data_IF_176670906041
#
_entry.id   IF_176670906041
#
_cell.length_a   1.000
_cell.length_b   1.000
_cell.length_c   1.000
_cell.angle_alpha   90.00
_cell.angle_beta   90.00
_cell.angle_gamma   90.00
#
_symmetry.space_group_name_H-M   'P 1'
#
loop_
_entity.id
_entity.type
_entity.pdbx_description
1 polymer ?
#
# COMPACT_ATOMS: atom_id res chain seq x y z
N UNK A 1 -17.14 3.09 -19.79
CA UNK A 1 -15.89 2.05 -19.69
C UNK A 1 -16.55 0.62 -18.81
N UNK A 2 -15.81 -0.23 -19.22
CA UNK A 2 -16.15 -1.80 -17.87
C UNK A 2 -14.89 -1.02 -16.67
N UNK A 3 -16.25 -1.48 -15.65
CA UNK A 3 -15.32 -1.22 -14.08
C UNK A 3 -14.09 -1.95 -13.91
N UNK A 4 -13.18 -1.38 -13.25
CA UNK A 4 -11.85 -2.30 -12.63
C UNK A 4 -11.98 -3.12 -11.40
N UNK A 5 -11.39 -4.38 -11.78
CA UNK A 5 -11.13 -4.78 -10.18
C UNK A 5 -9.92 -5.00 -9.61
N UNK A 6 -10.17 -3.76 -8.34
CA UNK A 6 -8.97 -3.49 -7.60
C UNK A 6 -8.89 -4.86 -6.72
N UNK A 7 -7.27 -4.64 -7.34
CA UNK A 7 -6.73 -6.11 -6.38
C UNK A 7 -5.47 -5.58 -4.90
N UNK A 8 -6.33 -5.29 -3.95
CA UNK A 8 -5.59 -5.17 -2.99
C UNK A 8 -4.60 -6.24 -2.13
N UNK A 9 -2.97 -5.65 -1.77
CA UNK A 9 -2.39 -6.90 -1.38
C UNK A 9 -1.40 -6.22 0.08
N UNK A 10 -2.07 -5.93 1.08
CA UNK A 10 -1.48 -5.94 2.22
C UNK A 10 -0.37 -6.66 2.40
N UNK A 11 1.08 -5.86 2.43
CA UNK A 11 2.16 -6.05 2.35
C UNK A 11 2.58 -6.83 3.94
N UNK A 12 3.66 -8.01 3.92
CA UNK A 12 3.66 -8.97 4.90
C UNK A 12 2.86 -9.93 5.31
N UNK A 13 2.77 -10.32 6.53
CA UNK A 13 1.95 -10.79 7.53
C UNK A 13 0.98 -10.20 8.07
N UNK A 14 0.16 -10.92 9.86
CA UNK A 14 0.01 -10.20 10.13
C UNK A 14 -0.02 -10.82 11.71
N UNK A 15 -1.19 -10.94 12.62
CA UNK A 15 -1.01 -11.41 14.15
C UNK A 15 -1.53 -12.72 13.54
N UNK A 16 -0.89 -14.45 14.53
CA UNK A 16 -1.78 -15.59 14.19
C UNK A 16 -2.63 -15.59 15.22
N UNK A 17 -4.04 -15.46 14.89
CA UNK A 17 -5.03 -15.53 15.57
C UNK A 17 -4.98 -16.34 17.25
N UNK A 18 -4.55 -17.80 16.94
CA UNK A 18 -4.47 -18.70 18.19
C UNK A 18 -2.98 -18.36 19.21
N UNK A 19 -1.84 -17.69 18.67
CA UNK A 19 -0.86 -17.58 19.64
C UNK A 19 -0.28 -15.80 20.00
N UNK A 20 -1.42 -14.87 19.01
CA UNK A 20 -1.04 -13.46 19.04
C UNK A 20 0.63 -12.98 18.63
N UNK A 21 0.98 -13.77 18.16
CA UNK A 21 2.41 -13.33 17.60
C UNK A 21 2.43 -12.83 16.12
N UNK A 22 3.16 -12.25 16.25
CA UNK A 22 3.76 -11.01 14.53
C UNK A 22 4.70 -12.66 13.98
N UNK A 23 4.28 -12.29 12.68
CA UNK A 23 4.43 -14.12 11.46
C UNK A 23 5.45 -13.10 10.94
N UNK A 24 5.48 -12.04 10.77
CA UNK A 24 6.79 -11.54 9.63
C UNK A 24 8.23 -10.94 10.45
N UNK A 25 9.43 -12.14 10.24
CA UNK A 25 10.33 -11.28 11.04
C UNK A 25 10.77 -10.01 10.64
N UNK A 26 11.27 -9.06 11.66
CA UNK A 26 11.86 -8.02 10.99
C UNK A 26 11.02 -6.81 10.52
N UNK A 27 9.93 -6.94 10.30
CA UNK A 27 8.78 -6.15 9.60
C UNK A 27 7.96 -5.51 10.65
N UNK A 28 8.70 -4.34 11.54
CA UNK A 28 7.98 -3.50 12.63
C UNK A 28 9.30 -2.42 13.25
N UNK A 29 8.48 -1.89 13.87
CA UNK A 29 9.27 -0.64 14.59
C UNK A 29 10.23 -0.86 15.52
N UNK A 30 11.10 -0.21 15.77
CA UNK A 30 11.53 -0.18 17.26
C UNK A 30 10.94 -0.52 18.18
N UNK A 31 11.38 -0.88 19.31
CA UNK A 31 9.86 -1.21 20.30
C UNK A 31 10.44 -0.03 20.83
N UNK A 32 9.80 1.30 20.97
CA UNK A 32 9.85 2.37 21.81
C UNK A 32 9.98 2.17 23.27
N UNK A 33 10.34 3.61 23.59
CA UNK A 33 10.48 3.61 25.33
C UNK A 33 8.88 3.62 26.16
N UNK A 34 8.08 4.15 25.28
CA UNK A 34 6.79 3.93 25.73
C UNK A 34 6.29 2.93 25.61
N UNK A 35 7.19 1.64 25.21
CA UNK A 35 6.36 0.24 25.06
C UNK A 35 5.64 -0.26 24.18
N UNK A 36 5.22 1.06 23.01
CA UNK A 36 4.97 1.02 22.01
C UNK A 36 5.63 0.46 20.89
N UNK A 37 5.27 -0.47 19.82
CA UNK A 37 5.37 -0.78 18.87
C UNK A 37 4.51 -1.26 17.40
N UNK A 38 4.95 -0.51 16.29
CA UNK A 38 4.18 -0.54 15.07
C UNK A 38 4.65 -2.34 14.12
N UNK A 39 3.72 -2.60 13.94
CA UNK A 39 3.95 -4.35 13.28
C UNK A 39 3.38 -3.87 11.45
N UNK A 40 4.29 -3.88 10.84
CA UNK A 40 3.78 -3.53 9.25
C UNK A 40 2.93 -4.09 8.98
N UNK A 41 2.64 -5.40 8.79
CA UNK A 41 1.80 -6.04 8.15
C UNK A 41 0.15 -6.31 8.89
N UNK A 42 0.10 -5.56 9.91
CA UNK A 42 -0.80 -5.48 10.64
C UNK A 42 -1.13 -4.22 10.35
N UNK A 43 -0.50 -3.28 10.07
CA UNK A 43 -1.04 -1.90 9.51
C UNK A 43 -1.71 -1.72 8.19
N UNK A 44 -1.21 -2.23 7.68
CA UNK A 44 -1.05 -2.26 6.02
C UNK A 44 -2.53 -3.55 5.76
N UNK A 45 -3.10 -4.90 6.63
CA UNK A 45 -4.16 -5.24 6.51
C UNK A 45 -5.36 -4.43 7.29
N UNK A 46 -5.37 -3.09 8.07
CA UNK A 46 -6.17 -2.16 8.71
C UNK A 46 -6.43 -1.47 7.42
N UNK A 47 -5.40 -0.71 7.06
CA UNK A 47 -5.63 -0.02 5.73
C UNK A 47 -6.24 -0.77 4.61
N UNK A 48 -5.54 -1.82 4.15
CA UNK A 48 -6.75 -2.47 3.09
C UNK A 48 -8.12 -2.75 3.56
N UNK A 49 -8.25 -3.50 4.71
CA UNK A 49 -9.39 -3.39 5.17
C UNK A 49 -10.32 -2.16 4.56
N UNK A 50 -9.95 -0.96 5.32
CA UNK A 50 -10.60 0.21 5.22
C UNK A 50 -10.70 0.79 3.59
N UNK A 51 -9.51 0.34 3.17
CA UNK A 51 -10.34 0.63 1.87
C UNK A 51 -11.36 0.04 0.67
N UNK A 52 -11.07 -1.54 0.79
CA UNK A 52 -12.09 -2.34 0.65
C UNK A 52 -13.57 -1.94 1.47
N UNK A 53 -13.74 -1.65 2.39
CA UNK A 53 -15.39 -0.93 2.91
C UNK A 53 -15.76 -0.24 2.19
N UNK A 54 -14.47 1.18 1.64
CA UNK A 54 -14.92 2.50 1.16
C UNK A 54 -15.61 2.19 -0.73
N UNK A 55 -14.51 1.10 -0.93
CA UNK A 55 -14.66 0.98 -2.12
C UNK A 55 -16.08 0.04 -2.52
N UNK A 56 -16.39 -1.07 -1.44
CA UNK A 56 -18.25 -1.94 -1.43
C UNK A 56 -19.03 -0.70 -1.09
N UNK A 57 -19.15 0.74 -0.04
CA UNK A 57 -19.98 1.33 -0.11
C UNK A 57 -20.19 2.40 -1.49
N UNK A 58 -19.19 2.11 -2.07
CA UNK A 58 -19.32 2.65 -3.56
C UNK A 58 -19.53 2.09 -4.74
N UNK A 59 -19.89 0.93 -4.28
CA UNK A 59 -19.90 -0.11 -5.48
C UNK A 59 -18.85 -0.35 -6.74
N UNK A 60 -17.69 -0.32 -5.77
CA UNK A 60 -16.30 -0.61 -6.82
C UNK A 60 -15.83 -1.87 -6.24
N UNK A 61 -15.58 -2.87 -7.24
CA UNK A 61 -15.00 -4.36 -6.69
C UNK A 61 -13.47 -4.56 -6.52
N UNK A 62 -13.17 -4.17 -5.22
CA UNK A 62 -11.89 -4.28 -4.69
C UNK A 62 -11.54 -5.67 -3.79
N UNK A 63 -10.68 -6.40 -4.53
CA UNK A 63 -10.39 -7.70 -3.55
C UNK A 63 -9.05 -7.73 -2.90
N UNK A 64 -9.17 -8.26 -1.92
CA UNK A 64 -7.51 -8.46 -1.16
C UNK A 64 -7.64 -9.73 -1.48
N UNK A 65 -5.95 -9.37 -1.58
CA UNK A 65 -5.65 -10.78 -2.42
C UNK A 65 -4.82 -11.81 -1.41
N UNK A 66 -4.51 -11.26 -0.19
CA UNK A 66 -4.10 -11.98 0.66
C UNK A 66 -5.00 -12.90 1.42
N UNK A 67 -6.02 -12.22 1.82
CA UNK A 67 -7.38 -12.56 2.84
C UNK A 67 -6.78 -13.81 3.68
N UNK A 68 -5.74 -13.13 4.54
CA UNK A 68 -5.07 -13.96 5.26
C UNK A 68 -4.09 -13.45 6.58
N UNK A 69 -3.59 -13.91 7.52
CA UNK A 69 -2.79 -13.66 8.39
C UNK A 69 -1.37 -14.29 7.85
N UNK A 70 -1.14 -14.98 7.50
CA UNK A 70 0.03 -15.67 6.98
C UNK A 70 0.62 -14.18 6.19
N UNK A 71 2.54 -15.27 6.39
CA UNK A 71 3.46 -13.70 5.53
C UNK A 71 2.99 -15.13 3.75
N UNK A 72 2.16 -14.17 3.20
CA UNK A 72 2.23 -14.78 1.99
C UNK A 72 3.40 -14.67 0.97
N UNK A 73 3.83 -15.76 0.41
CA UNK A 73 5.22 -14.78 -0.89
C UNK A 73 5.01 -14.72 -1.81
N UNK A 74 5.79 -14.12 -2.11
CA UNK A 74 5.53 -12.61 -3.33
C UNK A 74 5.12 -13.38 -4.13
N UNK A 75 5.77 -14.35 -4.61
CA UNK A 75 4.89 -15.23 -6.20
C UNK A 75 3.95 -15.60 -6.29
N UNK A 76 3.32 -16.49 -4.34
CA UNK A 76 1.73 -16.84 -4.30
C UNK A 76 0.76 -15.54 -5.06
N UNK A 77 1.07 -14.72 -4.12
CA UNK A 77 0.57 -12.97 -4.48
C UNK A 77 -0.03 -12.39 -5.70
N UNK A 78 1.29 -12.96 -6.71
CA UNK A 78 1.29 -12.42 -7.84
C UNK A 78 0.77 -13.56 -8.44
N UNK A 79 0.62 -14.78 -8.27
CA UNK A 79 -0.09 -15.82 -9.11
C UNK A 79 -1.35 -15.62 -8.80
N UNK A 80 -2.24 -15.02 -7.31
CA UNK A 80 -3.10 -15.40 -7.32
C UNK A 80 -3.80 -13.65 -8.27
N UNK A 81 -3.06 -12.61 -8.43
CA UNK A 81 -3.00 -11.37 -9.73
C UNK A 81 -3.37 -11.94 -10.80
N UNK A 82 -2.41 -12.34 -10.94
CA UNK A 82 -2.13 -12.89 -12.54
C UNK A 82 -3.16 -14.08 -13.18
N UNK A 83 -3.90 -14.75 -12.39
CA UNK A 83 -4.94 -15.59 -12.54
C UNK A 83 -6.30 -14.70 -12.40
N UNK A 84 -6.55 -13.89 -11.56
CA UNK A 84 -7.82 -13.04 -11.33
C UNK A 84 -8.02 -12.02 -12.55
N UNK A 85 -6.61 -11.67 -13.36
CA UNK A 85 -6.30 -10.82 -14.99
C UNK A 85 -6.35 -11.15 -16.31
N UNK A 86 -5.77 -12.46 -15.91
CA UNK A 86 -6.14 -13.85 -17.15
C UNK A 86 -7.55 -13.85 -17.43
N UNK A 87 -8.77 -13.81 -16.37
CA UNK A 87 -9.95 -13.80 -16.24
C UNK A 87 -11.00 -12.50 -17.21
N UNK A 88 -10.44 -11.46 -15.97
CA UNK A 88 -11.32 -10.55 -16.24
C UNK A 88 -10.32 -9.28 -17.34
N UNK A 89 -9.46 -9.29 -17.31
CA UNK A 89 -8.55 -8.55 -18.28
C UNK A 89 -8.44 -6.76 -17.93
N UNK A 90 -9.00 -6.85 -16.65
CA UNK A 90 -9.88 -4.95 -16.21
C UNK A 90 -9.13 -4.61 -15.06
N UNK A 91 -7.79 -5.16 -14.23
CA UNK A 91 -7.56 -5.27 -13.02
C UNK A 91 -6.13 -4.09 -12.90
N UNK A 92 -6.25 -3.31 -11.63
CA UNK A 92 -4.91 -2.64 -11.00
C UNK A 92 -4.65 -3.53 -9.89
N UNK A 93 -3.62 -3.72 -9.29
CA UNK A 93 -2.71 -4.38 -8.36
C UNK A 93 -2.45 -3.02 -7.28
N UNK A 94 -2.50 -3.10 -6.05
CA UNK A 94 -2.34 -2.21 -5.37
C UNK A 94 -1.63 -2.39 -4.01
N UNK A 95 -0.40 -2.97 -3.61
CA UNK A 95 0.19 -2.83 -2.90
C UNK A 95 0.74 -1.72 -1.78
N UNK A 96 0.25 -2.21 -0.63
CA UNK A 96 0.14 -1.13 0.79
C UNK A 96 1.22 -1.68 1.56
N UNK A 97 2.26 -0.96 1.95
CA UNK A 97 3.39 -0.93 2.64
C UNK A 97 3.18 0.44 3.96
N UNK A 98 4.17 0.35 4.77
CA UNK A 98 4.65 1.48 5.55
C UNK A 98 6.41 1.18 5.52
N UNK A 99 7.13 2.35 5.38
CA UNK A 99 8.65 2.35 4.85
C UNK A 99 9.39 2.23 6.59
N UNK A 100 10.47 1.67 6.39
CA UNK A 100 11.44 1.53 7.21
C UNK A 100 13.02 2.13 7.43
N UNK A 101 13.65 2.39 7.89
CA UNK A 101 15.34 2.76 7.52
C UNK A 101 15.52 2.62 8.38
N UNK A 102 17.57 2.57 8.68
CA UNK A 102 18.21 2.38 9.86
C UNK A 102 18.20 3.92 10.43
N UNK A 103 17.78 5.03 9.83
CA UNK A 103 18.16 6.32 10.41
C UNK A 103 16.47 6.98 10.42
N UNK A 104 16.58 7.14 12.13
CA UNK A 104 15.11 7.31 12.70
C UNK A 104 14.69 8.51 11.99
N UNK A 105 15.62 9.29 11.61
CA UNK A 105 15.01 10.62 10.87
C UNK A 105 14.45 10.48 9.63
N UNK A 106 14.73 9.67 8.98
CA UNK A 106 13.81 8.98 7.93
C UNK A 106 12.25 9.32 7.94
N UNK A 107 11.87 9.89 6.66
CA UNK A 107 10.03 10.28 7.02
C UNK A 107 9.23 10.48 6.06
N UNK A 108 8.47 10.82 5.68
CA UNK A 108 7.03 10.63 4.57
C UNK A 108 6.49 9.95 3.59
N UNK A 109 6.40 9.79 2.48
CA UNK A 109 5.39 8.92 2.01
C UNK A 109 6.21 8.76 0.58
N UNK A 110 6.47 7.96 0.15
CA UNK A 110 6.12 7.42 -1.43
C UNK A 110 5.61 6.28 -2.69
N UNK A 111 5.03 6.67 -3.43
CA UNK A 111 4.77 5.25 -4.52
C UNK A 111 5.65 5.04 -5.42
N UNK A 112 5.56 3.67 -5.71
CA UNK A 112 6.64 3.06 -6.63
C UNK A 112 5.65 2.40 -7.20
N UNK A 113 6.51 2.60 -9.27
CA UNK A 113 6.34 1.59 -10.09
C UNK A 113 7.36 0.65 -10.51
N UNK A 114 7.45 -0.31 -11.62
CA UNK A 114 8.69 -0.71 -11.87
C UNK A 114 8.88 0.08 -13.07
N UNK A 115 10.31 -0.22 -13.26
CA UNK A 115 10.90 0.78 -14.02
C UNK A 115 11.13 1.44 -15.36
N UNK A 116 10.70 2.37 -15.77
CA UNK A 116 10.58 2.97 -17.25
C UNK A 116 8.89 3.45 -17.19
N UNK A 117 8.77 4.44 -18.19
CA UNK A 117 7.13 4.69 -18.28
C UNK A 117 6.47 3.24 -18.67
N UNK A 118 5.20 3.55 -17.67
CA UNK A 118 4.15 2.85 -17.99
C UNK A 118 3.03 3.11 -17.66
N UNK A 119 1.96 1.93 -17.40
CA UNK A 119 0.81 2.51 -17.39
C UNK A 119 0.50 2.45 -16.05
N UNK A 120 1.63 2.58 -14.87
CA UNK A 120 1.16 2.02 -13.67
C UNK A 120 1.46 3.77 -13.31
N UNK A 121 1.75 4.62 -13.69
CA UNK A 121 2.40 5.95 -13.28
C UNK A 121 1.31 6.58 -12.86
N UNK A 122 0.19 6.82 -13.95
CA UNK A 122 -0.72 7.64 -13.50
C UNK A 122 -1.70 7.21 -12.46
N UNK A 123 -1.47 5.95 -11.88
CA UNK A 123 -2.53 5.59 -10.72
C UNK A 123 -1.77 6.13 -9.39
N UNK A 124 0.11 5.72 -9.91
CA UNK A 124 0.81 6.62 -8.43
C UNK A 124 1.06 7.72 -8.18
N UNK A 125 0.87 9.32 -9.57
CA UNK A 125 0.19 10.53 -9.67
C UNK A 125 -0.50 10.56 -9.07
N UNK A 126 -1.89 10.20 -9.20
CA UNK A 126 -3.13 10.39 -8.86
C UNK A 126 -3.12 9.86 -7.36
N UNK A 127 -2.27 8.88 -6.59
CA UNK A 127 -2.02 8.59 -5.31
C UNK A 127 -1.58 9.73 -4.72
N UNK A 128 -0.12 9.86 -5.22
CA UNK A 128 0.33 10.70 -4.56
C UNK A 128 -0.35 12.75 -4.47
N UNK A 129 -0.85 12.61 -5.36
CA UNK A 129 -1.50 14.07 -5.38
C UNK A 129 -2.67 14.34 -3.98
N UNK A 130 -3.27 12.87 -4.02
CA UNK A 130 -4.35 12.65 -2.78
C UNK A 130 -3.57 12.66 -1.62
N UNK A 131 -2.34 12.51 -1.11
CA UNK A 131 -1.59 12.44 -0.31
C UNK A 131 -0.85 13.60 0.14
N UNK A 132 -0.86 14.18 -1.14
CA UNK A 132 0.03 15.94 -0.60
C UNK A 132 -1.40 16.70 -0.47
N UNK A 133 -2.44 16.58 -0.46
CA UNK A 133 -3.16 17.72 -0.28
C UNK A 133 -3.64 16.94 0.89
N UNK A 134 -3.81 15.60 1.38
CA UNK A 134 -4.14 15.20 2.97
C UNK A 134 -3.13 15.39 4.14
N UNK A 135 -2.08 14.86 3.60
CA UNK A 135 -0.80 15.18 4.21
C UNK A 135 0.00 16.80 4.18
N UNK A 136 -0.30 17.50 3.77
CA UNK A 136 0.55 19.20 3.51
C UNK A 136 2.09 19.27 4.25
N UNK A 137 1.98 18.88 5.21
CA UNK A 137 2.59 19.36 6.76
C UNK A 137 4.09 18.15 6.54
N UNK A 138 3.82 16.84 5.66
CA UNK A 138 4.21 15.62 5.65
C UNK A 138 5.13 15.69 4.21
N UNK A 139 6.34 14.89 4.18
CA UNK A 139 7.25 14.75 3.10
C UNK A 139 6.68 14.12 1.98
N UNK A 140 6.58 14.39 1.16
CA UNK A 140 6.17 13.43 -0.51
C UNK A 140 7.89 13.64 -1.25
N UNK A 141 8.31 12.46 -0.64
CA UNK A 141 9.50 11.42 -1.27
C UNK A 141 9.31 11.20 -3.11
N UNK A 142 8.69 11.99 -3.84
CA UNK A 142 9.02 11.80 -5.11
C UNK A 142 10.49 11.65 -5.62
N UNK A 143 10.50 11.03 -7.06
CA UNK A 143 11.33 11.57 -7.68
C UNK A 143 10.84 11.85 -9.12
N UNK A 144 11.61 13.07 -9.41
CA UNK A 144 11.16 13.71 -10.87
C UNK A 144 12.43 13.92 -12.28
N UNK A 145 12.99 12.42 -12.08
CA UNK A 145 14.01 12.44 -13.13
C UNK A 145 13.11 11.73 -14.45
N UNK A 146 12.20 11.70 -14.57
CA UNK A 146 11.60 11.17 -15.66
C UNK A 146 10.10 11.84 -15.87
N UNK A 147 10.09 12.45 -15.60
CA UNK A 147 8.65 14.01 -15.49
C UNK A 147 6.96 13.26 -14.59
N UNK A 148 7.61 12.12 -13.81
CA UNK A 148 6.48 12.04 -13.15
C UNK A 148 6.88 11.99 -11.24
N UNK A 149 6.21 11.49 -10.54
CA UNK A 149 6.21 12.20 -9.05
C UNK A 149 6.91 10.54 -8.19
N UNK A 150 6.39 9.39 -8.84
CA UNK A 150 6.70 8.63 -8.14
C UNK A 150 8.20 7.57 -8.62
N UNK A 151 8.21 6.67 -7.67
CA UNK A 151 9.52 6.36 -7.75
C UNK A 151 9.60 4.98 -8.47
N UNK A 152 10.54 4.58 -9.41
CA UNK A 152 10.95 3.54 -9.58
C UNK A 152 11.73 2.39 -8.72
N UNK A 153 11.13 0.90 -8.81
CA UNK A 153 11.59 -0.41 -8.18
C UNK A 153 11.32 -1.12 -8.59
N UNK A 154 12.41 -2.12 -8.90
CA UNK A 154 12.54 -3.38 -9.55
C UNK A 154 11.50 -4.35 -8.44
N UNK A 155 10.43 -4.29 -7.46
CA UNK A 155 10.18 -5.14 -6.66
C UNK A 155 9.06 -6.35 -7.28
N UNK A 156 9.47 -7.41 -6.79
CA UNK A 156 9.18 -8.56 -7.33
C UNK A 156 7.66 -8.18 -7.83
N UNK A 157 6.63 -7.72 -7.00
CA UNK A 157 4.91 -7.96 -7.40
C UNK A 157 4.93 -6.55 -8.56
N UNK A 158 5.90 -5.66 -8.52
CA UNK A 158 5.45 -4.45 -9.51
C UNK A 158 5.60 -5.14 -10.99
N UNK A 159 6.93 -5.81 -10.75
CA UNK A 159 7.59 -6.80 -12.02
C UNK A 159 6.70 -7.95 -12.75
N UNK A 160 6.45 -8.70 -12.11
CA UNK A 160 5.88 -10.26 -11.89
C UNK A 160 4.32 -9.77 -12.97
N UNK A 161 3.24 -8.92 -11.67
CA UNK A 161 2.14 -8.96 -12.01
C UNK A 161 1.88 -7.96 -13.67
N UNK A 162 1.18 -9.31 -14.40
CA UNK A 162 0.30 -8.64 -15.75
C UNK A 162 0.23 -7.19 -15.90
N UNK A 163 -0.85 -6.95 -14.95
CA UNK A 163 -2.06 -5.60 -14.95
C UNK A 163 -1.16 -4.20 -14.65
N UNK A 164 -1.58 -2.85 -14.78
CA UNK A 164 -0.71 -2.26 -13.92
C UNK A 164 -0.59 -2.21 -12.80
N UNK A 165 0.32 -2.01 -11.76
CA UNK A 165 0.85 -2.34 -10.54
C UNK A 165 1.79 -1.16 -9.79
N UNK A 166 0.99 -0.64 -8.37
CA UNK A 166 2.07 0.28 -7.73
C UNK A 166 1.96 -0.39 -6.08
N UNK A 167 3.16 0.21 -6.03
CA UNK A 167 3.56 0.21 -4.50
C UNK A 167 3.50 1.27 -3.60
N UNK A 168 2.53 1.53 -2.57
CA UNK A 168 2.86 2.71 -1.87
C UNK A 168 3.28 2.22 -0.40
N UNK A 169 4.61 3.20 -0.05
CA UNK A 169 5.04 3.59 1.57
C UNK A 169 4.42 4.30 1.99
N UNK A 170 3.33 4.36 2.90
CA UNK A 170 3.22 4.86 3.85
C UNK A 170 3.47 5.32 5.12
N UNK A 171 4.39 6.31 4.96
CA UNK A 171 5.06 6.97 6.34
C UNK A 171 6.70 5.24 6.93
N UNK A 172 6.97 6.26 7.51
CA UNK A 172 8.41 5.25 8.22
C UNK A 172 7.95 4.63 9.57
N UNK A 173 7.90 3.28 9.64
CA UNK A 173 7.29 2.89 11.20
C UNK A 173 8.67 2.96 12.29
N UNK A 174 9.79 3.47 11.18
CA UNK A 174 11.10 3.74 12.45
C UNK A 174 11.39 4.89 12.84
N UNK A 175 10.91 6.00 12.11
CA UNK A 175 10.42 7.47 12.55
C UNK A 175 9.47 7.60 13.85
N UNK A 176 10.09 7.57 14.97
CA UNK A 176 9.04 7.48 16.29
C UNK A 176 7.86 8.54 15.87
N UNK A 177 7.75 9.31 15.72
CA UNK A 177 6.85 10.75 15.12
C UNK A 177 5.79 10.25 14.20
N UNK A 178 5.83 9.45 13.41
CA UNK A 178 5.23 8.85 11.98
C UNK A 178 4.75 7.23 12.33
N UNK A 179 6.01 6.67 13.31
CA UNK A 179 5.41 5.38 14.15
C UNK A 179 3.88 5.39 15.07
N UNK A 180 4.10 6.73 15.83
CA UNK A 180 3.03 7.57 16.76
C UNK A 180 1.43 7.29 15.81
N UNK A 181 1.93 8.29 14.55
CA UNK A 181 0.34 8.11 14.10
C UNK A 181 0.26 7.39 13.16
N UNK A 182 0.96 6.05 12.74
CA UNK A 182 0.62 4.84 12.16
C UNK A 182 -0.65 3.94 13.43
N UNK A 183 0.25 4.26 14.25
CA UNK A 183 -0.54 3.81 15.51
C UNK A 183 -1.76 4.41 15.41
N UNK A 184 -2.31 5.28 15.17
CA UNK A 184 -3.89 5.24 15.46
C UNK A 184 -4.99 5.39 14.45
N UNK A 185 -5.59 4.79 15.08
CA UNK A 185 -6.86 4.55 13.70
C UNK A 185 -6.94 5.60 12.69
N UNK A 186 -7.83 6.49 12.92
CA UNK A 186 -7.65 7.68 12.25
C UNK A 186 -6.36 8.30 11.08
N UNK A 187 -5.37 8.02 11.57
CA UNK A 187 -4.02 8.27 9.93
C UNK A 187 -4.38 6.92 9.49
N UNK A 188 -4.43 5.79 9.82
CA UNK A 188 -4.47 4.78 9.04
C UNK A 188 -5.81 5.38 7.96
N UNK A 189 -6.73 5.41 8.60
CA UNK A 189 -8.35 5.85 7.80
C UNK A 189 -8.10 6.63 6.96
N UNK A 190 -7.18 8.24 6.95
CA UNK A 190 -7.06 9.15 6.59
C UNK A 190 -5.94 8.65 5.27
N UNK A 191 -4.87 7.94 5.44
CA UNK A 191 -4.33 6.56 4.30
C UNK A 191 -5.27 6.01 3.50
N UNK A 192 -6.36 5.25 4.05
CA UNK A 192 -6.97 4.64 3.16
C UNK A 192 -7.98 5.41 1.97
N UNK A 193 -8.41 6.48 3.14
CA UNK A 193 -9.38 7.66 2.07
C UNK A 193 -8.85 8.25 0.80
N UNK A 194 -7.30 8.01 0.98
CA UNK A 194 -5.98 8.54 -0.50
C UNK A 194 -6.50 7.40 -1.39
N UNK A 195 -6.30 6.24 -0.75
CA UNK A 195 -6.35 5.48 -1.93
C UNK A 195 -7.81 5.13 -2.74
N UNK A 196 -8.70 5.43 -1.56
CA UNK A 196 -10.19 5.28 -2.09
C UNK A 196 -10.45 6.05 -3.21
N UNK A 197 -10.27 7.78 -2.53
CA UNK A 197 -10.20 8.75 -3.37
C UNK A 197 -9.22 8.54 -4.91
N UNK A 198 -8.18 7.98 -5.04
CA UNK A 198 -7.47 7.39 -6.27
C UNK A 198 -8.45 6.65 -6.95
N UNK A 199 -8.68 5.42 -6.47
CA UNK A 199 -9.61 4.62 -6.96
C UNK A 199 -10.71 5.20 -7.75
N UNK A 200 -11.45 5.60 -7.03
CA UNK A 200 -13.26 6.31 -7.39
C UNK A 200 -12.70 7.70 -8.50
N UNK A 201 -11.75 8.64 -8.63
CA UNK A 201 -11.60 9.12 -9.41
C UNK A 201 -11.03 8.34 -10.85
N UNK A 202 -10.09 7.34 -10.77
CA UNK A 202 -10.11 6.50 -11.98
C UNK A 202 -11.56 5.62 -12.69
N UNK A 203 -11.99 5.80 -11.51
CA UNK A 203 -13.41 4.23 -11.70
C UNK A 203 -14.57 5.84 -12.36
N UNK A 204 -14.67 7.20 -12.21
CA UNK A 204 -15.40 7.95 -13.18
C UNK A 204 -15.12 8.74 -14.28
N UNK A 205 -13.77 7.89 -14.74
CA UNK A 205 -13.08 8.69 -16.20
C UNK A 205 -13.94 7.43 -17.01
#
# INVERSE_FOLDING_TARGET
MSKKIWLLDPGHGGLNPDTGKYVTSGKRSPKWEDGSQYFEGVGNRDIVKKIKEKCSNAGILALDIVNDWQDVPLSTRVNRANAIYAYYNNSVYVSVHSNGFSKESAHGYSVYTSPGQTRSDKYADILLKYMELEFPDHKLRKDMSDSDMDKEAAFYVLRKTKMPAILSENFFMTNKKECDLLLTDNFRDRIANCHFKMIRKIENQ
#
